data_IF_729858817455
#
_entry.id   IF_729858817455
#
_cell.length_a   1.000
_cell.length_b   1.000
_cell.length_c   1.000
_cell.angle_alpha   90.00
_cell.angle_beta   90.00
_cell.angle_gamma   90.00
#
_symmetry.space_group_name_H-M   'P 1'
#
loop_
_entity.id
_entity.type
_entity.pdbx_description
1 polymer ?
#
# COMPACT_ATOMS: atom_id res chain seq x y z
N UNK A 1 -3.65 4.30 -75.35
CA UNK A 1 -2.37 3.63 -74.85
C UNK A 1 -1.36 5.02 -73.91
N UNK A 2 -1.26 4.61 -72.48
CA UNK A 2 -0.68 5.47 -71.15
C UNK A 2 0.29 4.10 -70.44
N UNK A 3 1.26 4.65 -70.50
CA UNK A 3 2.11 3.21 -69.87
C UNK A 3 2.35 4.54 -68.29
N UNK A 4 1.66 3.58 -67.22
CA UNK A 4 1.83 3.76 -65.83
C UNK A 4 3.56 3.39 -65.52
N UNK A 5 4.29 4.16 -65.05
CA UNK A 5 5.50 3.73 -64.68
C UNK A 5 5.36 2.92 -63.00
N UNK A 6 5.96 2.24 -63.09
CA UNK A 6 5.81 1.58 -61.27
C UNK A 6 7.79 1.82 -61.10
N UNK A 7 7.54 3.11 -59.64
CA UNK A 7 8.66 3.36 -58.86
C UNK A 7 9.00 1.70 -58.12
N UNK A 8 9.68 1.27 -58.49
CA UNK A 8 10.31 0.32 -57.35
C UNK A 8 10.99 1.49 -56.04
N UNK A 9 10.00 1.03 -54.91
CA UNK A 9 10.33 1.43 -53.29
C UNK A 9 11.36 0.62 -53.20
N UNK A 10 12.38 0.71 -52.65
CA UNK A 10 13.56 0.13 -52.30
C UNK A 10 12.85 -0.39 -50.24
N UNK A 11 12.95 -1.47 -50.28
CA UNK A 11 12.71 -2.33 -48.93
C UNK A 11 13.73 -2.09 -47.66
N UNK A 12 14.34 -0.93 -48.06
CA UNK A 12 15.65 -1.04 -47.18
C UNK A 12 15.43 0.32 -46.28
N UNK A 13 14.29 1.09 -46.48
CA UNK A 13 14.41 2.59 -45.63
C UNK A 13 13.51 2.59 -44.77
N UNK A 14 12.90 1.31 -44.03
CA UNK A 14 12.13 1.26 -42.90
C UNK A 14 12.78 0.39 -41.99
N UNK A 15 13.95 0.78 -41.60
CA UNK A 15 14.80 0.12 -40.28
C UNK A 15 15.44 0.99 -39.52
N UNK A 16 15.36 1.07 -38.31
CA UNK A 16 16.12 1.63 -37.23
C UNK A 16 15.76 3.06 -36.27
N UNK A 17 14.40 3.64 -36.44
CA UNK A 17 13.91 4.29 -35.79
C UNK A 17 12.64 3.22 -34.26
N UNK A 18 11.85 2.29 -35.07
CA UNK A 18 10.93 1.54 -34.23
C UNK A 18 11.28 0.34 -33.72
N UNK A 19 12.40 0.15 -34.34
CA UNK A 19 13.06 -1.32 -33.54
C UNK A 19 13.87 -1.10 -32.26
N UNK A 20 14.04 0.23 -31.96
CA UNK A 20 15.08 0.80 -31.07
C UNK A 20 13.76 1.38 -30.05
N UNK A 21 12.26 1.99 -30.78
CA UNK A 21 11.36 2.14 -29.61
C UNK A 21 10.71 0.83 -28.91
N UNK A 22 10.71 0.12 -29.69
CA UNK A 22 10.31 -1.25 -29.19
C UNK A 22 11.12 -2.20 -28.16
N UNK A 23 12.19 -1.94 -28.29
CA UNK A 23 13.46 -2.10 -27.56
C UNK A 23 13.31 -1.75 -25.93
N UNK A 24 13.02 0.16 -25.79
CA UNK A 24 13.39 0.36 -25.11
C UNK A 24 12.20 0.57 -24.32
N UNK A 25 10.85 0.18 -24.86
CA UNK A 25 9.91 0.36 -23.96
C UNK A 25 9.13 -1.10 -23.07
N UNK A 26 9.71 -2.23 -23.87
CA UNK A 26 9.00 -3.62 -23.50
C UNK A 26 10.64 -4.38 -23.25
N UNK A 27 11.80 -4.09 -23.16
CA UNK A 27 12.73 -5.05 -22.92
C UNK A 27 13.49 -4.58 -22.28
N UNK A 28 13.89 -5.65 -20.73
CA UNK A 28 15.08 -5.67 -20.29
C UNK A 28 16.19 -5.94 -20.60
N UNK A 29 17.47 -5.11 -20.58
CA UNK A 29 18.68 -4.90 -21.47
C UNK A 29 19.38 -6.96 -21.49
N UNK A 30 18.39 -7.80 -20.79
CA UNK A 30 19.38 -8.97 -20.95
C UNK A 30 18.51 -9.85 -21.71
N UNK A 31 17.63 -9.41 -22.33
CA UNK A 31 16.83 -10.60 -23.42
C UNK A 31 16.94 -9.98 -25.02
N UNK A 32 17.63 -10.53 -25.62
CA UNK A 32 18.38 -10.32 -26.90
C UNK A 32 17.81 -11.26 -28.15
N UNK A 33 16.95 -12.44 -27.91
CA UNK A 33 16.54 -13.14 -28.80
C UNK A 33 14.83 -12.96 -29.29
N UNK A 34 14.55 -11.65 -30.14
CA UNK A 34 13.38 -11.59 -30.73
C UNK A 34 13.66 -11.45 -32.17
N UNK A 35 12.68 -12.03 -32.73
CA UNK A 35 12.66 -12.09 -34.24
C UNK A 35 11.53 -11.07 -35.07
N UNK A 36 11.03 -10.31 -35.57
CA UNK A 36 10.52 -9.84 -36.81
C UNK A 36 10.02 -10.65 -37.51
N UNK A 37 9.09 -11.59 -37.65
CA UNK A 37 8.37 -12.57 -38.05
C UNK A 37 7.57 -11.76 -39.68
N UNK A 38 6.65 -10.89 -39.44
CA UNK A 38 6.40 -10.09 -40.64
C UNK A 38 6.19 -8.65 -40.18
N UNK A 39 5.94 -7.31 -40.80
CA UNK A 39 4.76 -6.36 -41.16
C UNK A 39 4.39 -6.74 -42.36
N UNK A 40 3.19 -6.02 -41.86
CA UNK A 40 2.64 -5.96 -43.29
C UNK A 40 1.77 -4.65 -42.85
N UNK A 41 1.97 -3.67 -43.94
CA UNK A 41 1.23 -2.37 -44.37
C UNK A 41 -0.35 -2.65 -45.08
N UNK A 42 -1.09 -2.48 -44.17
CA UNK A 42 -2.43 -2.55 -45.45
C UNK A 42 -3.12 -1.11 -45.71
N UNK A 43 -2.81 -0.51 -47.08
CA UNK A 43 -3.19 0.38 -47.69
C UNK A 43 -4.63 0.31 -48.13
N UNK A 44 -5.59 1.23 -47.28
CA UNK A 44 -6.45 1.21 -47.16
C UNK A 44 -7.15 3.26 -47.35
N UNK A 45 -7.11 3.84 -47.94
CA UNK A 45 -7.32 5.08 -48.87
C UNK A 45 -6.09 6.25 -48.08
N UNK A 46 -5.76 7.27 -49.11
CA UNK A 46 -3.94 7.68 -49.35
C UNK A 46 -4.38 8.34 -47.35
N UNK A 47 -5.04 8.27 -46.26
CA UNK A 47 -5.51 8.95 -45.10
C UNK A 47 -5.05 8.61 -44.12
N UNK A 48 -5.14 7.19 -44.04
CA UNK A 48 -4.90 6.28 -42.50
C UNK A 48 -4.22 5.11 -43.14
N UNK A 49 -2.73 5.33 -42.95
CA UNK A 49 -1.88 4.28 -42.69
C UNK A 49 -1.54 3.84 -40.97
N UNK A 50 -2.44 2.14 -40.93
CA UNK A 50 -1.61 1.79 -39.64
C UNK A 50 -0.96 0.55 -40.08
N UNK A 51 0.59 0.71 -39.50
CA UNK A 51 1.15 -0.23 -39.35
C UNK A 51 0.98 -0.94 -38.23
N UNK A 52 1.07 -2.47 -38.90
CA UNK A 52 0.78 -3.97 -38.21
C UNK A 52 1.54 -4.71 -38.01
N UNK A 53 2.24 -4.83 -36.81
CA UNK A 53 3.67 -5.73 -36.95
C UNK A 53 3.02 -7.42 -36.12
N UNK A 54 3.57 -7.65 -36.68
CA UNK A 54 3.59 -9.31 -35.44
C UNK A 54 4.68 -9.72 -35.07
N UNK A 55 4.44 -9.98 -33.86
CA UNK A 55 5.58 -10.57 -32.81
C UNK A 55 5.43 -11.63 -32.40
N UNK A 56 6.35 -12.56 -32.73
CA UNK A 56 5.88 -14.23 -32.22
C UNK A 56 7.16 -13.98 -30.88
N UNK A 57 7.08 -14.91 -29.87
CA UNK A 57 8.21 -15.50 -29.03
C UNK A 57 8.00 -17.05 -29.54
N UNK A 58 9.87 -17.37 -29.59
CA UNK A 58 9.93 -18.47 -30.01
C UNK A 58 10.09 -19.77 -28.95
N UNK A 59 9.79 -19.04 -28.16
CA UNK A 59 9.41 -20.20 -26.65
C UNK A 59 8.25 -21.12 -26.20
N UNK A 60 7.04 -20.25 -27.03
CA UNK A 60 5.87 -21.02 -26.40
C UNK A 60 4.76 -21.18 -27.56
N UNK A 61 5.22 -20.55 -29.37
CA UNK A 61 3.99 -20.74 -30.05
C UNK A 61 2.84 -19.84 -29.90
N UNK A 62 2.74 -19.12 -29.13
CA UNK A 62 1.83 -17.81 -28.82
C UNK A 62 1.98 -16.82 -29.40
N UNK A 63 1.34 -16.49 -30.55
CA UNK A 63 1.59 -14.85 -31.82
C UNK A 63 0.72 -14.01 -31.02
N UNK A 64 1.45 -12.86 -30.13
CA UNK A 64 0.84 -11.80 -29.71
C UNK A 64 0.73 -10.78 -30.92
N UNK A 65 -0.32 -10.49 -30.69
CA UNK A 65 -0.87 -9.43 -32.10
C UNK A 65 -0.71 -8.10 -31.38
N UNK A 66 0.65 -7.09 -32.47
CA UNK A 66 0.79 -5.92 -31.32
C UNK A 66 0.30 -4.62 -32.79
N UNK A 67 -1.17 -3.82 -31.99
CA UNK A 67 -1.44 -2.95 -33.37
C UNK A 67 -0.49 -1.56 -32.58
N UNK A 68 0.13 -0.89 -33.52
CA UNK A 68 1.07 0.38 -33.20
C UNK A 68 -0.04 1.25 -33.93
N UNK A 69 -0.70 2.10 -33.29
CA UNK A 69 -1.89 3.18 -33.92
C UNK A 69 -0.54 4.73 -33.52
N UNK A 70 0.18 4.84 -35.26
CA UNK A 70 1.47 5.72 -36.01
C UNK A 70 0.83 6.97 -35.43
N UNK A 71 -0.49 7.60 -34.84
CA UNK A 71 -1.08 8.62 -34.96
C UNK A 71 -0.92 9.07 -33.44
N UNK A 72 -0.78 8.18 -32.49
CA UNK A 72 -1.23 8.33 -30.86
C UNK A 72 0.19 7.98 -30.42
N UNK A 73 1.03 6.74 -31.07
CA UNK A 73 2.22 6.56 -30.31
C UNK A 73 1.97 5.48 -29.28
N UNK A 74 0.74 4.90 -29.33
CA UNK A 74 0.12 4.04 -28.40
C UNK A 74 0.09 3.05 -28.69
N UNK A 75 0.31 1.92 -28.08
CA UNK A 75 0.37 0.78 -28.12
C UNK A 75 -1.19 0.11 -27.71
N UNK A 76 -1.98 -0.59 -28.54
CA UNK A 76 -2.99 -0.66 -28.11
C UNK A 76 -3.08 -2.42 -28.27
N UNK A 77 -3.40 -3.59 -26.73
CA UNK A 77 -3.36 -4.87 -26.67
C UNK A 77 -4.79 -5.07 -26.64
N UNK A 78 -5.17 -5.87 -27.36
CA UNK A 78 -6.67 -6.40 -27.32
C UNK A 78 -7.28 -7.55 -26.66
N UNK A 79 -6.33 -7.96 -25.07
CA UNK A 79 -7.04 -8.83 -25.01
C UNK A 79 -7.14 -8.57 -23.16
N UNK A 80 -8.11 -8.76 -22.52
CA UNK A 80 -8.64 -8.77 -21.03
C UNK A 80 -7.80 -10.41 -20.93
N UNK A 81 -7.38 -10.48 -19.55
CA UNK A 81 -6.82 -12.09 -19.06
C UNK A 81 -8.39 -12.65 -18.82
N UNK A 82 -8.24 -14.19 -18.76
CA UNK A 82 -9.85 -14.25 -18.13
C UNK A 82 -10.27 -14.63 -17.27
N UNK A 83 -11.37 -14.40 -16.66
CA UNK A 83 -12.29 -14.33 -15.18
C UNK A 83 -12.51 -15.66 -14.91
N UNK A 84 -12.49 -15.45 -13.32
CA UNK A 84 -12.35 -16.34 -12.46
C UNK A 84 -13.69 -16.94 -12.26
N UNK A 85 -13.96 -18.12 -11.50
CA UNK A 85 -15.51 -18.58 -11.66
C UNK A 85 -15.95 -18.28 -10.27
N UNK A 86 -17.25 -18.37 -10.35
CA UNK A 86 -18.17 -17.67 -9.37
C UNK A 86 -18.29 -18.78 -8.20
N UNK A 87 -18.26 -18.51 -7.08
CA UNK A 87 -18.58 -19.27 -6.00
C UNK A 87 -19.70 -19.11 -5.34
N UNK A 88 -20.20 -20.10 -4.86
CA UNK A 88 -21.76 -20.14 -4.27
C UNK A 88 -21.45 -20.33 -2.79
N UNK A 89 -22.22 -18.96 -2.23
CA UNK A 89 -22.16 -18.94 -0.56
C UNK A 89 -23.41 -19.98 0.21
N UNK A 90 -23.13 -20.61 1.17
CA UNK A 90 -23.65 -21.05 2.18
C UNK A 90 -23.36 -21.81 3.61
N UNK A 91 -23.55 -20.75 4.76
CA UNK A 91 -24.00 -21.35 6.07
C UNK A 91 -24.24 -20.30 7.02
N UNK A 92 -25.43 -21.02 7.79
CA UNK A 92 -25.87 -19.90 8.90
C UNK A 92 -25.50 -19.57 10.05
N UNK A 93 -25.33 -18.51 10.76
CA UNK A 93 -24.99 -18.64 12.20
C UNK A 93 -26.28 -19.27 13.33
N UNK A 94 -25.58 -19.73 14.38
CA UNK A 94 -26.24 -19.78 15.69
C UNK A 94 -25.78 -19.13 17.04
N UNK A 95 -25.62 -18.02 17.47
CA UNK A 95 -25.33 -17.95 19.04
C UNK A 95 -26.31 -17.62 19.82
N UNK A 96 -25.81 -18.83 20.67
CA UNK A 96 -26.87 -18.78 21.90
C UNK A 96 -25.75 -17.87 22.81
N UNK A 97 -26.69 -16.85 23.78
CA UNK A 97 -26.89 -16.31 25.09
C UNK A 97 -26.93 -16.98 26.07
N UNK A 98 -26.24 -16.70 27.16
CA UNK A 98 -26.43 -17.18 28.57
C UNK A 98 -25.56 -15.91 29.45
N UNK A 99 -26.60 -14.82 29.97
CA UNK A 99 -26.41 -13.99 30.85
C UNK A 99 -26.51 -14.98 32.26
N UNK A 100 -25.91 -14.62 33.26
CA UNK A 100 -25.91 -14.76 34.77
C UNK A 100 -25.05 -14.24 35.57
N UNK A 101 -25.82 -13.00 36.34
CA UNK A 101 -24.85 -12.37 37.22
C UNK A 101 -24.58 -12.48 38.96
N UNK A 102 -23.93 -12.17 39.27
CA UNK A 102 -24.26 -12.42 40.73
C UNK A 102 -23.00 -11.18 41.57
N UNK A 103 -24.26 -10.55 42.56
CA UNK A 103 -24.26 -9.41 43.25
C UNK A 103 -23.46 -9.87 44.40
N UNK A 104 -22.46 -9.78 45.38
CA UNK A 104 -21.91 -9.93 47.18
C UNK A 104 -21.58 -8.74 47.53
N UNK A 105 -22.28 -7.61 48.37
CA UNK A 105 -22.21 -6.95 49.47
C UNK A 105 -21.02 -6.95 49.71
N UNK A 106 -21.11 -5.33 50.76
CA UNK A 106 -20.22 -5.17 51.20
C UNK A 106 -20.05 -5.34 52.90
N UNK A 107 -19.02 -5.28 53.40
CA UNK A 107 -18.56 -5.11 54.80
C UNK A 107 -17.31 -4.11 55.75
N UNK A 108 -17.68 -3.35 56.18
CA UNK A 108 -17.02 -1.89 56.18
C UNK A 108 -16.43 -2.30 58.02
N UNK A 109 -15.51 -1.77 57.83
CA UNK A 109 -14.19 -2.10 59.34
C UNK A 109 -13.21 -0.99 59.47
N UNK A 110 -13.97 -0.50 59.97
CA UNK A 110 -12.64 0.90 60.76
C UNK A 110 -11.88 1.03 61.43
N UNK A 111 -11.17 0.93 60.87
CA UNK A 111 -9.42 1.09 61.44
C UNK A 111 -8.70 2.37 61.31
N UNK A 112 -8.48 2.84 62.38
CA UNK A 112 -7.94 4.30 62.75
C UNK A 112 -6.10 4.48 62.93
N UNK A 113 -5.54 4.45 60.94
CA UNK A 113 -4.11 3.99 60.66
C UNK A 113 -3.66 5.22 60.78
N UNK A 114 -2.41 5.57 61.87
CA UNK A 114 -1.53 6.90 61.82
C UNK A 114 -1.55 6.88 60.36
N UNK A 115 -1.27 8.30 60.03
CA UNK A 115 -0.92 9.12 58.82
C UNK A 115 0.91 9.16 58.36
N UNK A 116 1.53 7.92 58.44
CA UNK A 116 3.14 8.16 57.55
C UNK A 116 3.17 8.86 56.17
N UNK A 117 3.38 10.02 56.69
CA UNK A 117 3.46 10.86 55.06
C UNK A 117 5.06 10.25 54.52
N UNK A 118 4.31 9.13 53.43
CA UNK A 118 4.99 8.60 52.45
C UNK A 118 5.56 9.44 51.24
N UNK A 119 6.71 9.71 51.57
CA UNK A 119 6.99 10.62 50.43
C UNK A 119 6.76 10.14 49.00
N UNK A 120 5.48 9.49 48.58
CA UNK A 120 5.46 9.03 47.01
C UNK A 120 6.18 9.66 46.12
N UNK A 121 7.44 9.66 46.05
CA UNK A 121 7.94 10.14 44.55
C UNK A 121 7.33 9.34 43.51
N UNK A 122 5.82 10.15 42.88
CA UNK A 122 5.65 9.78 41.79
C UNK A 122 6.10 10.02 40.88
N UNK A 123 7.00 8.41 40.32
CA UNK A 123 7.82 8.42 38.95
C UNK A 123 6.74 8.37 37.97
N UNK A 124 6.81 9.40 37.31
CA UNK A 124 5.42 9.78 36.17
C UNK A 124 5.83 8.32 35.39
N UNK A 125 4.79 7.71 35.59
CA UNK A 125 4.27 6.32 34.68
C UNK A 125 4.86 6.62 33.37
N UNK A 126 6.09 6.75 32.80
CA UNK A 126 6.30 7.36 31.35
C UNK A 126 5.83 6.61 30.55
N UNK A 127 5.28 5.63 30.54
CA UNK A 127 4.11 4.68 29.30
C UNK A 127 3.03 4.73 29.36
N UNK A 128 2.31 5.69 30.47
CA UNK A 128 0.60 5.24 30.87
C UNK A 128 0.07 4.28 30.39
N UNK A 129 -1.34 3.96 30.39
CA UNK A 129 -2.47 3.61 30.72
C UNK A 129 -3.23 3.32 30.09
N UNK A 130 -4.40 2.72 29.26
CA UNK A 130 -5.75 3.25 28.79
C UNK A 130 -6.28 3.07 30.23
N UNK A 131 -7.05 3.83 30.99
CA UNK A 131 -7.29 4.02 32.31
C UNK A 131 -8.93 4.23 31.79
N UNK A 132 -9.22 4.92 30.53
CA UNK A 132 -11.11 5.16 30.13
C UNK A 132 -11.38 4.66 29.12
N UNK A 133 -12.84 4.76 29.08
CA UNK A 133 -13.44 4.01 28.00
C UNK A 133 -13.11 2.88 27.37
N UNK A 134 -12.83 2.21 28.85
CA UNK A 134 -12.31 0.73 28.21
C UNK A 134 -13.08 -0.47 27.91
N UNK A 135 -14.20 -0.89 27.61
CA UNK A 135 -14.98 -1.65 26.78
C UNK A 135 -14.98 -1.02 25.17
N UNK A 136 -14.75 0.38 24.93
CA UNK A 136 -15.04 0.61 23.46
C UNK A 136 -13.11 0.46 22.80
N UNK A 137 -12.18 1.00 23.96
CA UNK A 137 -11.15 0.29 23.56
C UNK A 137 -10.47 -0.94 23.26
N UNK A 138 -10.84 -1.99 24.03
CA UNK A 138 -11.00 -3.22 23.79
C UNK A 138 -11.75 -3.79 22.75
N UNK A 139 -12.56 -3.29 22.85
CA UNK A 139 -13.74 -3.15 20.88
C UNK A 139 -12.92 -3.30 20.01
N UNK A 140 -12.44 -1.88 20.25
CA UNK A 140 -11.23 -1.74 19.06
C UNK A 140 -10.08 -2.41 18.62
N UNK A 141 -9.59 -3.01 19.81
CA UNK A 141 -8.48 -4.07 19.76
C UNK A 141 -8.56 -4.66 18.97
N UNK A 142 -9.73 -5.50 19.50
CA UNK A 142 -10.70 -6.70 18.79
C UNK A 142 -10.96 -6.23 17.75
N UNK A 143 -11.69 -5.34 17.10
CA UNK A 143 -11.77 -5.62 15.72
C UNK A 143 -10.45 -5.06 14.82
N UNK A 144 -9.57 -4.53 15.70
CA UNK A 144 -8.04 -4.34 14.78
C UNK A 144 -7.65 -5.70 14.43
N UNK A 145 -7.81 -6.21 15.66
CA UNK A 145 -7.04 -7.66 15.59
C UNK A 145 -7.61 -8.78 14.36
N UNK A 146 -9.41 -8.64 15.03
CA UNK A 146 -10.50 -9.56 13.59
C UNK A 146 -9.74 -8.64 12.24
N UNK A 147 -9.52 -8.05 11.98
CA UNK A 147 -9.58 -6.87 10.55
C UNK A 147 -8.35 -7.44 10.25
N UNK A 148 -7.09 -7.56 10.98
CA UNK A 148 -5.78 -8.34 10.42
C UNK A 148 -5.96 -9.49 9.93
N UNK A 149 -6.65 -10.68 10.85
CA UNK A 149 -6.37 -11.80 10.71
C UNK A 149 -7.37 -11.74 9.24
N UNK A 150 -8.43 -10.88 8.72
CA UNK A 150 -9.24 -11.33 7.13
C UNK A 150 -8.32 -10.58 6.58
N UNK A 151 -7.24 -9.37 6.78
CA UNK A 151 -6.45 -8.89 5.28
C UNK A 151 -5.53 -9.91 5.70
N UNK A 152 -5.11 -10.84 6.31
CA UNK A 152 -3.81 -11.92 5.91
C UNK A 152 -4.28 -13.35 5.57
N UNK A 153 -5.48 -13.51 5.48
CA UNK A 153 -6.44 -14.58 5.07
C UNK A 153 -6.38 -13.90 3.56
N UNK A 154 -7.02 -12.29 3.31
CA UNK A 154 -7.33 -12.59 1.67
C UNK A 154 -6.41 -12.16 1.23
N UNK A 155 -4.74 -12.02 1.40
CA UNK A 155 -3.91 -12.21 0.63
C UNK A 155 -2.93 -13.56 0.78
N UNK A 156 -3.31 -14.30 1.65
CA UNK A 156 -2.83 -15.68 1.65
C UNK A 156 -3.53 -16.26 0.40
N UNK A 157 -5.17 -15.80 0.38
CA UNK A 157 -6.18 -16.87 -0.68
C UNK A 157 -5.21 -16.45 -2.36
N UNK A 158 -5.52 -14.73 -2.45
CA UNK A 158 -4.76 -14.12 -3.65
C UNK A 158 -3.32 -14.66 -4.34
N UNK A 159 -2.12 -14.26 -3.11
CA UNK A 159 -0.82 -14.59 -3.09
C UNK A 159 0.23 -16.05 -2.22
N UNK A 160 -0.80 -16.90 -2.36
CA UNK A 160 -0.02 -17.69 -1.41
C UNK A 160 0.73 -17.27 -0.06
N UNK A 161 1.91 -17.99 0.05
CA UNK A 161 2.73 -17.74 1.58
C UNK A 161 3.13 -16.31 1.34
N UNK A 162 3.74 -15.82 0.12
CA UNK A 162 4.34 -14.20 -0.45
C UNK A 162 3.22 -13.62 -0.06
N UNK A 163 1.85 -13.91 0.43
CA UNK A 163 0.63 -12.20 0.87
C UNK A 163 0.95 -12.23 2.06
N UNK A 164 1.97 -13.03 3.37
CA UNK A 164 2.02 -12.72 4.37
C UNK A 164 3.22 -11.96 4.38
N UNK A 165 3.97 -11.03 3.31
CA UNK A 165 5.26 -10.11 2.94
C UNK A 165 4.45 -8.96 3.22
N UNK A 166 3.08 -9.22 2.56
CA UNK A 166 2.34 -7.48 2.59
C UNK A 166 2.21 -7.04 4.26
N UNK A 167 2.42 -8.29 5.46
CA UNK A 167 2.61 -7.59 6.65
C UNK A 167 3.53 -6.41 6.63
N UNK A 168 4.54 -6.76 6.07
CA UNK A 168 5.74 -5.87 6.86
C UNK A 168 5.09 -4.40 6.12
N UNK A 169 4.61 -3.80 5.05
CA UNK A 169 3.67 -2.89 5.04
C UNK A 169 3.17 -1.99 6.44
N UNK A 170 4.39 -0.71 6.50
CA UNK A 170 4.40 -0.15 7.80
C UNK A 170 2.58 0.44 7.72
N UNK A 171 1.56 0.19 7.10
CA UNK A 171 0.15 0.60 7.67
C UNK A 171 0.03 -0.24 7.86
N UNK A 172 0.12 -2.02 7.28
CA UNK A 172 -0.47 -3.30 7.87
C UNK A 172 0.56 -3.46 9.08
N UNK A 173 1.66 -3.04 9.57
CA UNK A 173 2.27 -3.29 10.73
C UNK A 173 1.68 -2.75 11.53
N UNK A 174 1.20 -1.28 11.38
CA UNK A 174 0.48 -0.20 12.47
C UNK A 174 -0.84 -0.87 12.98
N UNK A 175 -1.64 -1.65 12.39
CA UNK A 175 -2.52 -2.59 13.00
C UNK A 175 -2.66 -3.01 13.83
N UNK A 176 -1.44 -4.13 13.82
CA UNK A 176 -0.33 -4.38 14.48
C UNK A 176 -0.02 -3.96 16.11
N UNK A 177 0.63 -2.84 15.87
CA UNK A 177 0.57 -2.45 17.14
C UNK A 177 -0.50 -1.75 17.60
N UNK A 178 -1.13 -1.43 16.90
CA UNK A 178 -2.71 -0.96 17.41
C UNK A 178 -3.28 -2.01 18.06
N UNK A 179 -3.64 -3.23 18.17
CA UNK A 179 -4.23 -4.14 18.88
C UNK A 179 -2.92 -4.67 19.96
N UNK A 180 -1.92 -5.11 19.43
CA UNK A 180 -0.68 -5.18 21.00
C UNK A 180 -0.68 -3.95 21.70
N UNK A 181 -0.66 -2.78 21.48
CA UNK A 181 -0.91 -1.36 22.50
C UNK A 181 -1.74 -1.77 23.12
N UNK A 182 -3.20 -2.01 22.71
CA UNK A 182 -4.04 -2.33 23.29
C UNK A 182 -3.95 -3.54 24.38
N UNK A 183 -4.04 -4.36 23.97
CA UNK A 183 -3.16 -5.59 24.63
C UNK A 183 -2.57 -5.84 25.99
N UNK A 184 -2.11 -5.36 25.72
CA UNK A 184 -0.12 -4.84 26.96
C UNK A 184 -1.14 -3.58 27.67
N UNK A 185 -1.99 -2.48 27.41
CA UNK A 185 -2.61 -1.45 28.32
C UNK A 185 -1.21 -0.66 27.42
N UNK A 186 -0.64 -0.68 26.79
CA UNK A 186 0.71 0.73 26.56
C UNK A 186 -0.02 2.01 25.40
N UNK A 187 -0.53 2.59 25.55
CA UNK A 187 -0.97 3.77 24.60
C UNK A 187 0.20 4.23 23.44
N UNK A 188 1.13 4.35 24.03
CA UNK A 188 2.78 4.63 23.17
C UNK A 188 2.79 3.82 22.14
N UNK A 189 2.66 2.69 21.79
CA UNK A 189 2.79 1.77 20.43
C UNK A 189 1.82 2.06 19.60
N UNK A 190 0.28 2.01 20.15
CA UNK A 190 -0.76 2.83 19.39
C UNK A 190 -0.03 4.39 18.63
N UNK A 191 0.17 5.04 19.82
CA UNK A 191 1.04 6.56 19.24
C UNK A 191 2.07 6.31 17.96
N UNK A 192 3.09 5.51 18.30
CA UNK A 192 3.99 5.06 17.51
C UNK A 192 3.39 5.04 15.71
N UNK A 193 2.19 4.35 15.72
CA UNK A 193 1.66 3.27 14.71
C UNK A 193 1.09 4.49 14.26
N UNK A 194 0.23 5.65 14.87
CA UNK A 194 -0.48 6.76 14.40
C UNK A 194 0.59 7.89 13.19
N UNK A 195 1.53 7.69 14.42
CA UNK A 195 2.70 8.63 13.62
C UNK A 195 3.41 8.09 12.42
N UNK A 196 3.70 6.71 12.35
CA UNK A 196 4.54 6.04 11.00
C UNK A 196 3.11 6.38 10.10
N UNK A 197 2.20 6.57 10.06
CA UNK A 197 0.91 6.14 9.00
C UNK A 197 0.03 7.76 9.03
N UNK A 198 -0.02 8.39 9.43
CA UNK A 198 -1.19 9.54 9.57
C UNK A 198 -0.88 10.12 8.33
N UNK A 199 0.37 10.49 7.44
CA UNK A 199 0.33 11.31 6.56
C UNK A 199 0.00 10.05 5.18
N UNK A 200 0.77 9.02 5.28
CA UNK A 200 0.43 8.39 4.30
C UNK A 200 -1.16 7.74 3.94
N UNK A 201 -1.93 7.55 5.37
CA UNK A 201 -2.97 7.56 5.09
C UNK A 201 -3.91 8.58 5.06
N UNK A 202 -3.42 10.02 4.97
CA UNK A 202 -3.87 11.12 4.81
C UNK A 202 -3.97 11.17 2.71
N UNK A 203 -2.59 11.11 2.74
CA UNK A 203 -2.57 10.73 0.95
C UNK A 203 -3.87 10.20 0.20
N UNK A 204 -3.38 8.62 0.72
CA UNK A 204 -4.43 7.21 0.55
C UNK A 204 -5.79 7.98 0.43
N UNK A 205 -6.87 8.74 1.15
CA UNK A 205 -7.92 9.08 1.45
C UNK A 205 -7.79 10.29 0.38
N UNK A 206 -7.15 11.39 0.09
CA UNK A 206 -7.36 12.48 -0.56
C UNK A 206 -7.42 11.55 -2.28
N UNK A 207 -6.50 10.68 -2.28
CA UNK A 207 -6.57 10.17 -3.28
C UNK A 207 -8.03 9.65 -4.11
N UNK A 208 -8.81 8.93 -3.05
CA UNK A 208 -9.73 7.87 -3.46
C UNK A 208 -11.17 8.69 -3.13
N UNK A 209 -10.64 9.97 -2.70
CA UNK A 209 -11.85 11.29 -2.72
C UNK A 209 -11.88 11.75 -4.05
N UNK A 210 -10.45 12.25 -4.48
CA UNK A 210 -10.25 12.46 -5.64
C UNK A 210 -10.83 11.86 -6.60
N UNK A 211 -10.17 10.56 -6.87
CA UNK A 211 -10.65 9.28 -7.92
C UNK A 211 -11.97 9.20 -8.00
N UNK A 212 -12.66 9.70 -6.67
CA UNK A 212 -14.56 9.34 -6.90
C UNK A 212 -15.34 10.50 -7.42
N UNK A 213 -14.51 11.81 -7.60
CA UNK A 213 -15.09 12.79 -8.10
C UNK A 213 -14.78 13.32 -9.63
N UNK A 214 -13.08 12.97 -9.85
CA UNK A 214 -12.57 13.58 -10.84
C UNK A 214 -12.50 12.43 -12.03
N UNK A 215 -12.32 10.94 -11.16
CA UNK A 215 -11.63 9.76 -12.00
C UNK A 215 -10.41 9.83 -12.56
N UNK A 216 -9.44 10.70 -11.53
CA UNK A 216 -8.08 10.76 -11.71
C UNK A 216 -7.60 10.51 -10.06
N UNK A 217 -5.96 9.48 -9.91
CA UNK A 217 -5.72 9.81 -8.79
C UNK A 217 -4.14 10.49 -8.73
N UNK A 218 -4.52 11.88 -8.16
CA UNK A 218 -3.14 13.43 -8.41
C UNK A 218 -2.20 12.86 -7.39
N UNK A 219 -2.37 11.89 -6.81
CA UNK A 219 -0.75 11.49 -5.94
C UNK A 219 -0.66 10.17 -6.31
N UNK A 220 -1.20 9.29 -6.56
CA UNK A 220 -1.04 7.68 -6.99
C UNK A 220 -0.49 7.12 -5.74
N UNK A 221 -0.94 7.51 -4.96
CA UNK A 221 -0.75 6.32 -3.68
C UNK A 221 -1.78 5.68 -3.59
N UNK A 222 -3.34 5.99 -4.01
CA UNK A 222 -4.20 5.10 -4.26
C UNK A 222 -4.54 4.29 -5.07
N UNK A 223 -3.61 4.46 -6.47
CA UNK A 223 -4.12 4.08 -7.95
C UNK A 223 -4.01 2.79 -7.75
N UNK A 224 -3.19 1.96 -6.90
CA UNK A 224 -3.66 -0.21 -6.84
C UNK A 224 -5.23 -0.20 -6.93
N UNK A 225 -5.74 0.64 -6.15
CA UNK A 225 -7.35 0.03 -6.27
C UNK A 225 -7.90 0.13 -7.41
N UNK A 226 -7.76 0.37 -8.32
CA UNK A 226 -8.32 0.54 -9.79
C UNK A 226 -7.70 -0.32 -10.69
N UNK A 227 -6.68 -1.02 -10.45
CA UNK A 227 -5.92 -2.02 -11.16
C UNK A 227 -7.16 -3.15 -11.58
N UNK A 228 -6.73 -4.05 -12.55
CA UNK A 228 -7.42 -4.66 -13.07
C UNK A 228 -7.84 -6.15 -11.92
N UNK A 229 -6.28 -6.31 -11.88
CA UNK A 229 -5.74 -7.71 -11.06
C UNK A 229 -6.07 -7.63 -9.68
N UNK A 230 -6.72 -6.45 -8.78
CA UNK A 230 -7.05 -5.97 -7.84
C UNK A 230 -8.19 -6.69 -7.24
N UNK A 231 -8.54 -7.74 -6.11
CA UNK A 231 -9.31 -8.55 -5.66
C UNK A 231 -10.49 -7.30 -4.84
N UNK A 232 -11.50 -7.31 -4.93
CA UNK A 232 -12.67 -6.87 -3.91
C UNK A 232 -12.52 -7.09 -2.03
N UNK A 233 -11.70 -8.09 -2.00
CA UNK A 233 -11.47 -8.39 -0.74
C UNK A 233 -10.48 -7.42 -0.51
N UNK A 234 -9.13 -7.45 -1.40
CA UNK A 234 -8.22 -6.45 -1.24
C UNK A 234 -8.10 -4.74 -1.12
N UNK A 235 -9.32 -4.50 -1.91
CA UNK A 235 -9.90 -2.94 -1.59
C UNK A 235 -10.43 -3.31 -0.69
N UNK A 236 -11.21 -4.51 0.32
CA UNK A 236 -11.48 -4.28 1.58
C UNK A 236 -10.79 -3.99 2.75
N UNK A 237 -9.58 -5.09 2.23
CA UNK A 237 -8.73 -4.55 3.15
C UNK A 237 -7.84 -3.12 3.13
N UNK A 238 -8.04 -2.57 2.39
CA UNK A 238 -6.70 -1.16 2.21
C UNK A 238 -7.88 -0.37 2.90
N UNK A 239 -8.77 -0.61 3.20
CA UNK A 239 -9.86 0.71 3.81
C UNK A 239 -9.74 1.10 5.25
N UNK A 240 -8.15 0.07 5.50
CA UNK A 240 -7.44 1.00 6.92
C UNK A 240 -7.00 1.98 6.96
N UNK A 241 -6.84 2.45 5.94
CA UNK A 241 -5.88 3.59 5.20
C UNK A 241 -7.22 4.80 5.93
N UNK A 242 -8.37 4.99 5.70
CA UNK A 242 -9.00 5.82 6.33
C UNK A 242 -9.54 5.39 7.25
N UNK A 243 -10.06 4.51 8.07
CA UNK A 243 -10.38 4.51 10.12
C UNK A 243 -9.15 4.27 10.86
N UNK A 244 -7.95 3.80 10.18
CA UNK A 244 -7.19 3.45 11.42
C UNK A 244 -6.65 4.77 12.08
N UNK A 245 -6.64 5.48 11.68
CA UNK A 245 -5.61 7.04 12.44
C UNK A 245 -6.77 7.55 13.22
N UNK A 246 -7.82 8.04 12.84
CA UNK A 246 -9.49 8.49 13.30
C UNK A 246 -9.85 7.52 14.55
N UNK A 247 -10.05 5.86 14.17
CA UNK A 247 -9.85 4.71 15.49
C UNK A 247 -8.88 5.40 16.58
N UNK A 248 -7.75 4.79 16.08
CA UNK A 248 -6.70 5.18 17.22
C UNK A 248 -6.48 6.51 17.92
N UNK A 249 -6.83 7.44 17.22
CA UNK A 249 -7.27 8.84 17.75
C UNK A 249 -8.18 8.99 19.08
N UNK A 250 -9.29 8.26 18.60
CA UNK A 250 -10.25 8.24 19.80
C UNK A 250 -10.32 7.31 20.90
N UNK A 251 -9.34 6.54 20.90
CA UNK A 251 -8.80 5.59 21.98
C UNK A 251 -8.02 6.37 22.54
N UNK A 252 -6.69 6.93 22.19
CA UNK A 252 -5.67 8.09 22.82
C UNK A 252 -6.61 8.82 23.27
N UNK A 253 -7.44 9.64 22.67
CA UNK A 253 -7.75 11.10 23.13
C UNK A 253 -8.23 10.94 24.55
N UNK A 254 -8.53 10.02 25.24
CA UNK A 254 -9.21 9.97 26.85
C UNK A 254 -8.52 9.31 27.58
N UNK A 255 -7.52 8.99 27.20
CA UNK A 255 -6.04 8.13 27.66
C UNK A 255 -4.81 8.52 28.12
N UNK A 256 -5.12 10.26 27.78
CA UNK A 256 -3.75 10.66 27.69
C UNK A 256 -2.72 11.79 26.53
N UNK A 257 -4.26 11.40 25.74
CA UNK A 257 -4.02 11.76 24.37
C UNK A 257 -2.65 11.34 23.12
N UNK A 258 -2.07 11.82 22.17
CA UNK A 258 -0.49 11.33 21.68
C UNK A 258 0.32 11.93 22.47
N UNK A 259 0.96 10.46 22.51
CA UNK A 259 2.33 10.25 23.38
C UNK A 259 3.70 11.15 22.73
N UNK A 260 4.48 11.23 23.87
CA UNK A 260 5.49 12.49 23.19
C UNK A 260 6.71 11.70 22.72
N UNK A 261 6.51 10.66 23.46
CA UNK A 261 7.91 9.59 23.10
C UNK A 261 7.14 8.74 21.69
N UNK A 262 6.11 8.75 21.16
CA UNK A 262 5.34 8.07 19.84
C UNK A 262 6.48 8.66 18.44
N UNK A 263 7.01 9.49 18.74
CA UNK A 263 8.22 10.12 17.26
C UNK A 263 9.39 9.58 17.52
N UNK A 264 9.99 9.21 18.42
CA UNK A 264 11.22 8.64 18.90
C UNK A 264 10.76 7.06 18.35
N UNK A 265 10.37 6.62 18.81
CA UNK A 265 9.23 5.03 18.72
C UNK A 265 9.47 5.10 17.28
N UNK A 266 8.75 5.65 16.43
CA UNK A 266 8.64 5.51 14.72
C UNK A 266 10.09 5.62 14.49
N UNK A 267 11.16 6.87 14.39
CA UNK A 267 12.19 6.79 14.04
C UNK A 267 13.00 5.37 14.08
N UNK A 268 12.70 5.04 15.57
CA UNK A 268 13.21 3.45 15.87
C UNK A 268 12.59 2.61 14.62
N UNK A 269 11.45 2.62 14.53
CA UNK A 269 10.59 1.67 13.98
C UNK A 269 11.35 1.81 12.32
N UNK A 270 11.37 2.67 11.49
CA UNK A 270 11.90 3.07 10.71
C UNK A 270 13.15 1.96 10.42
N UNK A 271 14.38 1.71 11.14
CA UNK A 271 15.65 1.01 10.71
C UNK A 271 15.13 -0.59 10.45
N UNK A 272 14.67 -1.69 11.57
CA UNK A 272 13.77 -2.89 11.36
C UNK A 272 12.95 -3.12 10.19
N UNK A 273 12.32 -2.23 9.70
CA UNK A 273 11.45 -2.09 9.20
C UNK A 273 11.93 -2.16 7.35
N UNK A 274 12.80 -1.46 7.62
CA UNK A 274 13.40 -0.54 5.79
C UNK A 274 14.26 -2.10 6.09
N UNK A 275 15.20 -2.51 6.76
CA UNK A 275 16.11 -3.91 6.89
C UNK A 275 15.55 -4.78 6.20
N UNK A 276 14.51 -5.34 7.22
CA UNK A 276 13.37 -6.47 7.04
C UNK A 276 12.91 -6.48 5.36
N UNK A 277 12.42 -5.06 5.05
CA UNK A 277 11.69 -4.86 3.81
C UNK A 277 12.70 -5.03 2.69
N UNK A 278 13.96 -5.07 2.61
CA UNK A 278 15.58 -5.36 1.95
C UNK A 278 16.16 -6.64 1.72
N UNK A 279 15.29 -7.27 3.01
CA UNK A 279 15.32 -9.24 2.52
C UNK A 279 14.55 -9.60 1.95
N UNK A 280 13.39 -8.96 0.97
CA UNK A 280 12.42 -9.25 -0.18
C UNK A 280 13.25 -8.96 -1.27
N UNK A 281 13.15 -9.78 -2.13
CA UNK A 281 13.56 -9.07 -3.36
C UNK A 281 12.39 -7.90 -4.08
N UNK A 282 12.78 -6.78 -4.97
CA UNK A 282 12.02 -6.36 -5.49
C UNK A 282 10.74 -6.72 -6.40
N UNK A 283 11.18 -7.79 -7.78
CA UNK A 283 10.41 -8.70 -8.48
C UNK A 283 10.47 -9.99 -7.92
N UNK A 284 9.09 -11.03 -7.23
CA UNK A 284 9.13 -12.52 -7.20
C UNK A 284 8.94 -13.35 -8.84
N UNK A 285 9.17 -14.01 -9.19
CA UNK A 285 8.60 -15.02 -10.03
C UNK A 285 7.79 -15.91 -9.85
N UNK A 286 6.63 -16.19 -10.00
CA UNK A 286 5.48 -17.28 -9.31
C UNK A 286 6.06 -18.40 -10.28
N UNK A 287 5.18 -19.60 -9.91
CA UNK A 287 5.44 -20.87 -10.67
C UNK A 287 4.96 -21.01 -11.98
N UNK A 288 4.39 -19.89 -12.20
CA UNK A 288 3.70 -19.67 -13.31
C UNK A 288 4.28 -18.83 -14.18
N UNK A 289 5.78 -18.45 -14.09
CA UNK A 289 6.42 -17.47 -14.68
C UNK A 289 6.25 -16.20 -14.40
N UNK A 290 5.03 -15.79 -14.05
CA UNK A 290 4.60 -14.52 -14.06
C UNK A 290 5.64 -13.56 -13.09
N UNK A 291 5.83 -12.44 -12.82
CA UNK A 291 6.21 -11.51 -12.35
C UNK A 291 4.95 -10.70 -11.10
N UNK A 292 5.30 -10.69 -10.27
CA UNK A 292 4.93 -10.31 -8.73
C UNK A 292 6.04 -9.20 -8.49
N UNK A 293 5.39 -7.65 -8.37
CA UNK A 293 6.08 -6.38 -8.21
C UNK A 293 6.06 -6.41 -6.27
N UNK A 294 7.18 -6.42 -5.93
CA UNK A 294 7.43 -6.38 -4.13
C UNK A 294 8.37 -5.44 -3.30
N UNK A 295 7.73 -4.48 -3.72
CA UNK A 295 8.50 -2.96 -3.04
C UNK A 295 8.17 -2.25 -1.58
N UNK A 296 8.21 -3.23 -0.90
CA UNK A 296 7.79 -3.27 0.16
C UNK A 296 8.25 -1.58 0.92
N UNK A 297 7.36 -0.97 1.83
CA UNK A 297 7.66 0.19 1.69
C UNK A 297 8.88 1.34 1.02
N UNK A 298 8.52 1.04 -0.46
CA UNK A 298 9.63 1.56 -1.38
C UNK A 298 11.24 1.37 -0.74
N UNK A 299 11.56 0.23 -0.36
CA UNK A 299 12.79 0.43 0.26
C UNK A 299 13.73 -0.14 -1.14
N UNK A 300 13.25 -0.14 -1.70
CA UNK A 300 14.13 -0.96 -3.27
C UNK A 300 14.41 0.72 -4.48
N UNK A 301 12.84 0.93 -4.65
CA UNK A 301 13.03 2.35 -5.30
C UNK A 301 11.81 2.94 -5.23
N UNK A 302 11.92 4.24 -5.50
CA UNK A 302 10.35 4.94 -5.80
C UNK A 302 9.47 4.43 -6.71
N UNK A 303 8.30 4.24 -6.44
CA UNK A 303 7.08 4.35 -7.42
C UNK A 303 7.28 4.75 -8.80
N UNK A 304 7.15 4.07 -9.96
CA UNK A 304 7.83 4.56 -11.06
C UNK A 304 6.28 5.33 -11.50
N UNK A 305 5.25 5.09 -11.23
CA UNK A 305 3.98 5.91 -11.56
C UNK A 305 4.29 7.46 -11.07
N UNK A 306 4.74 7.59 -10.19
CA UNK A 306 5.18 9.25 -9.24
C UNK A 306 6.63 10.07 -10.23
N UNK A 307 6.04 9.99 -11.56
CA UNK A 307 7.15 10.68 -12.49
C UNK A 307 7.23 12.55 -12.26
N UNK A 308 6.02 13.27 -11.50
CA UNK A 308 5.88 14.48 -11.44
C UNK A 308 6.95 14.94 -10.21
N UNK A 309 7.46 16.30 -10.33
CA UNK A 309 8.15 17.05 -9.33
C UNK A 309 6.97 17.09 -8.04
N UNK A 310 7.75 17.36 -7.22
CA UNK A 310 9.21 17.19 -6.83
C UNK A 310 9.83 15.36 -7.14
N UNK A 311 9.15 14.99 -6.93
CA UNK A 311 9.48 12.78 -7.15
C UNK A 311 10.34 12.39 -8.12
N UNK A 312 10.69 13.32 -9.31
CA UNK A 312 11.51 13.59 -10.84
C UNK A 312 12.85 13.58 -9.86
N UNK A 313 13.08 14.37 -8.66
CA UNK A 313 14.41 14.65 -8.18
C UNK A 313 14.86 13.14 -7.52
N UNK A 314 14.22 12.46 -7.39
CA UNK A 314 14.60 11.10 -6.28
C UNK A 314 15.40 10.55 -7.35
N UNK A 315 16.81 10.17 -6.19
CA UNK A 315 17.92 9.22 -6.81
C UNK A 315 17.69 8.01 -7.26
N UNK A 316 18.22 7.59 -8.30
CA UNK A 316 18.04 5.76 -8.77
C UNK A 316 19.21 5.44 -7.99
N UNK A 317 20.39 5.89 -7.88
CA UNK A 317 21.14 5.36 -7.19
C UNK A 317 21.04 4.68 -5.83
N UNK A 318 21.21 3.88 -5.69
CA UNK A 318 21.03 2.73 -4.48
C UNK A 318 21.39 2.99 -3.43
N UNK A 319 22.29 3.97 -3.13
CA UNK A 319 23.58 4.26 -1.87
C UNK A 319 22.51 5.62 -1.26
N UNK A 320 22.35 6.36 -2.65
CA UNK A 320 21.76 8.06 -2.61
C UNK A 320 20.40 7.41 -2.34
N UNK A 321 19.37 6.88 -2.83
CA UNK A 321 18.48 6.06 -2.19
C UNK A 321 17.72 6.06 -0.78
N UNK A 322 18.74 5.31 -0.49
CA UNK A 322 18.89 5.15 0.99
C UNK A 322 18.90 5.77 1.86
N UNK A 323 19.94 6.67 2.01
CA UNK A 323 19.69 8.33 2.59
C UNK A 323 19.02 9.19 2.44
N UNK A 324 18.14 8.71 1.42
CA UNK A 324 17.03 9.48 0.59
C UNK A 324 15.68 9.33 1.36
N UNK A 325 15.54 7.77 1.16
CA UNK A 325 14.31 7.05 2.24
C UNK A 325 13.88 7.35 3.55
N UNK A 326 15.53 7.25 4.08
CA UNK A 326 15.69 7.42 5.67
C UNK A 326 15.36 9.10 6.11
N UNK A 327 15.80 10.16 5.34
CA UNK A 327 16.14 11.78 5.20
C UNK A 327 13.78 11.91 5.24
N UNK A 328 13.91 11.56 3.87
CA UNK A 328 12.18 11.41 4.12
C UNK A 328 11.53 11.11 5.29
N UNK A 329 11.67 10.09 5.26
CA UNK A 329 11.22 9.41 6.98
C UNK A 329 10.91 9.83 8.34
N UNK A 330 12.26 10.77 8.33
CA UNK A 330 12.52 11.61 9.55
C UNK A 330 11.49 12.60 8.90
N UNK A 331 11.55 13.52 8.28
CA UNK A 331 10.52 14.23 7.49
C UNK A 331 9.42 14.42 7.65
N UNK A 332 8.92 13.42 7.34
CA UNK A 332 7.47 12.35 7.35
C UNK A 332 6.79 12.67 8.52
N UNK A 333 7.57 11.69 9.87
CA UNK A 333 7.11 11.21 10.47
C UNK A 333 7.27 13.13 12.00
N UNK A 334 8.54 13.47 11.04
CA UNK A 334 8.46 14.77 12.28
C UNK A 334 7.18 15.69 12.03
N UNK A 335 7.10 15.64 10.60
CA UNK A 335 5.90 16.86 10.10
C UNK A 335 4.51 15.95 10.64
N UNK A 336 4.49 14.51 10.28
CA UNK A 336 3.05 13.78 11.28
C UNK A 336 3.03 14.22 13.20
N UNK A 337 4.32 14.21 13.41
CA UNK A 337 4.19 14.55 15.16
C UNK A 337 3.82 15.90 15.00
N UNK A 338 3.97 16.74 14.42
CA UNK A 338 3.60 18.09 14.80
C UNK A 338 1.99 18.58 14.81
N UNK A 339 1.79 17.70 13.33
CA UNK A 339 0.40 17.49 13.18
C UNK A 339 -0.75 17.15 14.44
N UNK A 340 -0.22 15.76 15.18
CA UNK A 340 -0.54 15.08 16.11
C UNK A 340 -0.76 15.87 17.06
N UNK A 341 0.27 16.18 17.83
CA UNK A 341 0.75 17.33 18.68
C UNK A 341 -0.56 18.17 18.53
N UNK A 342 -0.56 18.86 16.98
CA UNK A 342 -1.33 20.10 17.06
C UNK A 342 -2.67 19.73 17.05
N UNK A 343 -3.11 18.46 16.67
CA UNK A 343 -4.92 18.46 16.60
C UNK A 343 -4.75 18.09 18.06
N UNK A 344 -4.00 17.20 19.05
CA UNK A 344 -4.45 17.53 20.26
C UNK A 344 -4.58 18.61 21.10
N UNK A 345 -3.82 19.33 20.57
CA UNK A 345 -3.82 20.44 21.54
C UNK A 345 -4.96 21.60 21.45
N UNK A 346 -5.34 21.55 19.47
CA UNK A 346 -6.89 22.31 19.59
C UNK A 346 -8.05 21.22 20.21
N UNK A 347 -7.85 19.70 20.16
CA UNK A 347 -8.68 19.14 20.72
C UNK A 347 -9.03 18.68 22.34
N UNK A 348 -7.74 19.13 23.04
CA UNK A 348 -7.89 18.98 24.51
C UNK A 348 -7.65 20.08 25.20
N UNK A 349 -7.08 20.97 24.68
CA UNK A 349 -7.60 22.30 25.51
C UNK A 349 -8.68 22.95 25.52
N UNK A 350 -9.97 22.64 24.70
CA UNK A 350 -11.44 23.23 24.73
C UNK A 350 -11.97 22.31 25.79
N UNK A 351 -11.81 21.50 26.77
CA UNK A 351 -12.27 20.77 27.69
C UNK A 351 -11.58 21.25 28.88
#
# INVERSE_FOLDING_TARGET
MVNKRVENINKNDIKFKDEEIIKQQYLSPDENDFQVISSVTTSTTSKNRKNKAIVEKEKDNKVHEIIIDNKSGSVITKTPPPSSPKSNSKNEYNIENKTNGKSTTTTTTTATTKTTKTKITNKKEFLGSFNNNLKFVRASGIFMFIYYLTMMYVRYEHRGIIGFADTLWLCNLSIVFGFISIAVNKPIFLGIACNCTLIVHALWVVDVVAWLITGSFPLGNAEYISWPSITWGEIFTTTHHAWFVPLSMLCLHRNGAYPSGAWSGSMLCVIPVVYLSKLFPKILVLPDNSTFYLNINMVHEWWSDMNGWPFSLIPNDPAQYYFFLLSFSLVLFTTAHFLMRLVCYIVLKRN
#
